data_IF_021172200190
#
_entry.id   IF_021172200190
#
_cell.length_a   1.000
_cell.length_b   1.000
_cell.length_c   1.000
_cell.angle_alpha   90.00
_cell.angle_beta   90.00
_cell.angle_gamma   90.00
#
_symmetry.space_group_name_H-M   'P 1'
#
loop_
_entity.id
_entity.type
_entity.pdbx_description
1 polymer ?
#
# COMPACT_ATOMS: atom_id res chain seq x y z
N UNK A 1 -25.47 -9.86 -35.56
CA UNK A 1 -26.41 -10.91 -35.10
C UNK A 1 -26.01 -12.05 -34.47
N UNK A 2 -26.77 -11.98 -33.29
CA UNK A 2 -26.11 -13.38 -32.29
C UNK A 2 -25.40 -13.07 -31.14
N UNK A 3 -25.42 -12.36 -30.28
CA UNK A 3 -25.02 -13.08 -28.92
C UNK A 3 -25.83 -12.61 -27.84
N UNK A 4 -26.93 -13.31 -27.77
CA UNK A 4 -28.04 -13.32 -26.42
C UNK A 4 -27.64 -14.01 -25.69
N UNK A 5 -27.68 -13.40 -23.98
CA UNK A 5 -28.51 -14.92 -22.67
C UNK A 5 -27.29 -15.54 -22.63
N UNK A 6 -26.90 -15.35 -21.12
CA UNK A 6 -27.07 -15.96 -19.95
C UNK A 6 -26.74 -15.23 -18.59
N UNK A 7 -27.64 -14.73 -18.29
CA UNK A 7 -27.41 -13.64 -16.66
C UNK A 7 -28.29 -14.60 -15.92
N UNK A 8 -28.21 -15.84 -15.16
CA UNK A 8 -28.74 -15.92 -14.24
C UNK A 8 -29.28 -15.14 -13.26
N UNK A 9 -30.78 -14.83 -12.79
CA UNK A 9 -31.46 -13.63 -12.34
C UNK A 9 -30.79 -14.40 -10.14
N UNK A 10 -30.26 -13.16 -9.70
CA UNK A 10 -30.63 -13.34 -8.34
C UNK A 10 -31.13 -12.85 -7.83
N UNK A 11 -32.52 -13.02 -6.60
CA UNK A 11 -33.65 -12.42 -6.07
C UNK A 11 -33.62 -11.31 -5.44
N UNK A 12 -34.25 -10.47 -5.68
CA UNK A 12 -34.21 -8.89 -4.64
C UNK A 12 -34.45 -9.56 -3.34
N UNK A 13 -33.28 -8.81 -2.41
CA UNK A 13 -33.43 -8.82 -1.04
C UNK A 13 -34.66 -7.73 -0.67
N UNK A 14 -35.47 -8.38 -0.12
CA UNK A 14 -35.89 -7.24 0.62
C UNK A 14 -35.71 -6.65 1.54
N UNK A 15 -35.85 -5.53 1.81
CA UNK A 15 -35.73 -4.81 3.18
C UNK A 15 -36.68 -5.60 4.55
N UNK A 16 -35.91 -6.07 6.01
CA UNK A 16 -36.60 -6.38 7.08
C UNK A 16 -37.25 -5.28 7.36
N UNK A 17 -38.06 -5.02 7.54
CA UNK A 17 -38.71 -4.34 8.70
C UNK A 17 -38.80 -4.74 10.46
N UNK A 18 -38.04 -4.34 10.88
CA UNK A 18 -38.40 -4.69 12.15
C UNK A 18 -36.70 -3.19 13.08
N UNK A 19 -37.01 -2.59 13.47
CA UNK A 19 -36.36 -1.47 14.31
C UNK A 19 -36.20 -2.54 15.82
N UNK A 20 -35.30 -1.65 16.44
CA UNK A 20 -35.14 -2.22 18.04
C UNK A 20 -34.81 -3.24 18.39
N UNK A 21 -32.95 -2.52 18.57
CA UNK A 21 -32.54 -2.96 20.18
C UNK A 21 -31.64 -4.43 20.45
N UNK A 22 -30.40 -4.48 20.61
CA UNK A 22 -29.73 -5.60 21.27
C UNK A 22 -29.48 -4.92 22.84
N UNK A 23 -30.03 -5.90 23.82
CA UNK A 23 -30.08 -5.24 25.18
C UNK A 23 -29.26 -6.24 25.61
N UNK A 24 -28.22 -6.13 26.65
CA UNK A 24 -27.69 -7.17 27.52
C UNK A 24 -27.93 -8.47 27.89
N UNK A 25 -26.96 -8.92 27.71
CA UNK A 25 -26.47 -10.10 28.76
C UNK A 25 -25.50 -10.11 29.47
N UNK A 26 -25.80 -9.79 31.05
CA UNK A 26 -24.33 -9.80 32.09
C UNK A 26 -24.16 -11.17 32.37
N UNK A 27 -23.24 -11.90 32.57
CA UNK A 27 -23.25 -13.03 33.13
C UNK A 27 -21.38 -12.62 33.98
N UNK A 28 -22.16 -12.80 35.35
CA UNK A 28 -21.16 -12.77 36.57
C UNK A 28 -20.68 -14.13 36.54
N UNK A 29 -19.32 -13.93 36.76
CA UNK A 29 -18.60 -15.56 37.83
C UNK A 29 -17.62 -15.07 38.50
N UNK A 30 -17.55 -14.37 39.28
CA UNK A 30 -16.13 -14.06 40.70
C UNK A 30 -15.54 -15.12 41.01
N UNK A 31 -14.36 -14.85 41.19
CA UNK A 31 -13.85 -14.98 42.49
C UNK A 31 -12.39 -16.32 42.71
N UNK A 32 -11.16 -15.44 42.25
CA UNK A 32 -10.03 -15.74 43.36
C UNK A 32 -9.05 -16.92 43.36
N UNK A 33 -8.13 -16.79 43.11
CA UNK A 33 -6.76 -17.32 44.19
C UNK A 33 -5.43 -17.53 43.60
N UNK A 34 -4.53 -16.49 44.67
CA UNK A 34 -3.22 -16.73 44.71
C UNK A 34 -1.99 -16.62 43.48
N UNK A 35 -0.93 -15.51 43.90
CA UNK A 35 0.05 -15.29 44.34
C UNK A 35 1.42 -15.95 43.63
N UNK A 36 2.56 -15.11 43.53
CA UNK A 36 3.82 -15.36 43.64
C UNK A 36 4.90 -16.00 43.10
N UNK A 37 5.81 -16.10 42.07
CA UNK A 37 7.42 -15.53 42.20
C UNK A 37 7.59 -14.57 41.24
N UNK A 38 8.66 -13.59 42.19
CA UNK A 38 9.61 -12.91 41.82
C UNK A 38 10.86 -14.09 41.24
N UNK A 39 11.45 -13.86 40.01
CA UNK A 39 12.38 -14.14 39.83
C UNK A 39 13.33 -13.18 38.73
N UNK A 40 13.90 -12.26 39.04
CA UNK A 40 15.21 -11.90 37.68
C UNK A 40 16.07 -12.57 38.10
N UNK A 41 16.53 -12.90 36.35
CA UNK A 41 17.89 -13.34 35.71
C UNK A 41 18.23 -12.43 34.81
N UNK A 42 19.32 -11.02 35.28
CA UNK A 42 19.81 -10.55 34.32
C UNK A 42 20.81 -11.13 33.27
N UNK A 43 20.80 -11.73 31.93
CA UNK A 43 21.65 -12.24 31.46
C UNK A 43 21.93 -10.71 30.35
N UNK A 44 23.04 -9.99 30.56
CA UNK A 44 23.76 -9.16 29.66
C UNK A 44 24.47 -10.12 28.29
N UNK A 45 24.61 -10.10 27.30
CA UNK A 45 25.64 -9.76 26.21
C UNK A 45 25.90 -9.21 25.54
N UNK A 46 27.19 -8.32 25.96
CA UNK A 46 28.28 -7.81 25.30
C UNK A 46 27.39 -6.81 24.31
N UNK A 47 27.22 -5.31 24.16
CA UNK A 47 27.35 -4.14 23.09
C UNK A 47 28.89 -4.62 22.53
N UNK A 48 28.70 -4.98 21.33
CA UNK A 48 29.99 -4.58 20.37
C UNK A 48 28.93 -4.80 18.84
N UNK A 49 28.47 -4.47 18.11
CA UNK A 49 27.56 -3.78 17.15
C UNK A 49 28.52 -2.45 17.49
N UNK A 50 29.96 -2.47 16.49
CA UNK A 50 30.50 -1.21 15.69
C UNK A 50 28.95 -0.33 15.04
N UNK A 51 28.66 0.37 15.30
CA UNK A 51 27.54 1.23 14.61
C UNK A 51 28.41 1.92 13.43
N UNK A 52 28.55 1.51 12.05
CA UNK A 52 28.86 1.89 10.94
C UNK A 52 27.70 3.24 11.10
N UNK A 53 27.89 4.34 11.30
CA UNK A 53 27.37 5.95 11.11
C UNK A 53 27.02 6.15 10.07
N UNK A 54 25.68 5.77 9.58
CA UNK A 54 24.67 5.39 8.17
C UNK A 54 25.71 6.99 7.95
N UNK A 55 25.94 7.15 6.63
CA UNK A 55 26.59 8.35 5.96
C UNK A 55 25.09 9.01 5.25
N UNK A 56 24.42 9.63 5.65
CA UNK A 56 23.07 9.99 5.47
C UNK A 56 23.71 12.07 5.33
N UNK A 57 23.58 12.21 4.29
CA UNK A 57 23.69 13.74 4.42
C UNK A 57 22.50 14.96 3.35
N UNK A 58 22.17 14.12 3.15
CA UNK A 58 20.86 15.15 2.68
C UNK A 58 19.26 15.03 3.09
N UNK A 59 19.42 14.30 4.14
CA UNK A 59 17.93 14.44 5.21
C UNK A 59 17.62 13.62 4.21
N UNK A 60 16.38 12.58 5.60
CA UNK A 60 15.32 11.66 4.75
C UNK A 60 14.52 12.57 4.34
N UNK A 61 13.85 11.69 3.14
CA UNK A 61 12.32 11.99 2.36
C UNK A 61 11.38 11.16 2.56
N UNK A 62 10.43 11.38 2.43
CA UNK A 62 9.02 10.33 1.76
C UNK A 62 8.23 10.82 1.17
N UNK A 63 8.30 9.76 -0.33
CA UNK A 63 7.60 10.51 -1.35
C UNK A 63 5.90 9.79 -0.89
N UNK A 64 4.95 10.48 -0.11
CA UNK A 64 3.60 9.81 0.00
C UNK A 64 2.03 10.43 -0.46
N UNK A 65 2.96 10.97 -2.42
CA UNK A 65 2.20 11.63 -3.25
C UNK A 65 1.30 12.58 -2.84
N UNK A 66 0.92 13.08 -1.48
CA UNK A 66 0.17 14.18 -1.13
C UNK A 66 0.01 15.89 -1.36
N UNK A 67 1.24 16.13 -2.10
CA UNK A 67 2.16 17.46 -2.95
C UNK A 67 2.67 16.40 -3.74
N UNK A 68 2.76 17.88 -5.22
CA UNK A 68 3.27 17.50 -6.31
C UNK A 68 4.82 17.98 -5.75
N UNK A 69 6.04 18.19 -6.90
CA UNK A 69 7.61 18.31 -7.22
C UNK A 69 7.81 19.82 -6.22
N UNK A 70 6.53 20.55 -6.47
CA UNK A 70 6.64 22.00 -6.14
C UNK A 70 6.08 22.36 -4.94
N UNK A 71 5.30 21.37 -4.28
CA UNK A 71 4.72 21.41 -2.60
C UNK A 71 3.34 21.99 -2.71
N UNK A 72 2.65 22.14 -4.27
CA UNK A 72 1.28 22.15 -3.79
C UNK A 72 -0.01 20.71 -3.38
N UNK A 73 -0.34 20.80 -3.44
CA UNK A 73 -1.83 19.88 -3.19
C UNK A 73 -2.24 18.81 -3.76
N UNK A 74 -1.84 17.89 -4.17
CA UNK A 74 -2.36 16.97 -5.53
C UNK A 74 -3.84 16.52 -4.84
N UNK A 75 -4.47 17.34 -5.71
CA UNK A 75 -6.08 17.25 -5.59
C UNK A 75 -6.67 16.27 -6.67
N UNK A 76 -7.69 15.20 -6.90
CA UNK A 76 -8.03 14.91 -7.66
C UNK A 76 -7.50 13.41 -8.30
N UNK A 77 -7.55 13.01 -8.96
CA UNK A 77 -6.77 11.74 -9.49
C UNK A 77 -5.45 11.93 -10.74
N UNK A 78 -4.69 12.83 -10.64
CA UNK A 78 -3.86 13.30 -12.19
C UNK A 78 -2.97 12.04 -12.35
N UNK A 79 -2.51 12.61 -13.63
CA UNK A 79 -1.83 11.57 -13.75
C UNK A 79 -0.15 12.62 -13.73
N UNK A 80 0.64 11.96 -13.03
CA UNK A 80 1.79 12.31 -12.56
C UNK A 80 2.71 12.56 -13.88
N UNK A 81 3.78 13.43 -13.93
CA UNK A 81 4.98 13.45 -14.71
C UNK A 81 5.46 12.90 -13.72
N UNK A 82 6.64 12.02 -15.40
CA UNK A 82 8.05 11.22 -14.65
C UNK A 82 8.68 12.19 -14.24
N UNK A 83 8.81 13.20 -13.96
CA UNK A 83 9.97 14.02 -13.17
C UNK A 83 9.20 15.74 -12.62
N UNK A 84 7.86 14.56 -12.14
CA UNK A 84 7.04 15.52 -10.78
C UNK A 84 8.42 15.97 -9.82
N UNK A 85 9.19 14.41 -8.91
CA UNK A 85 10.05 14.88 -8.29
C UNK A 85 10.97 15.08 -8.22
N UNK A 86 11.70 15.31 -9.60
CA UNK A 86 13.09 15.43 -9.90
C UNK A 86 14.01 16.59 -9.49
N UNK A 87 13.47 17.62 -9.35
CA UNK A 87 14.04 19.08 -8.72
C UNK A 87 13.93 18.73 -7.35
N UNK A 88 12.87 18.40 -6.40
CA UNK A 88 12.69 18.63 -4.88
C UNK A 88 13.08 17.39 -4.48
N UNK A 89 12.73 16.08 -5.13
CA UNK A 89 13.24 14.92 -3.96
C UNK A 89 14.34 14.20 -4.93
N UNK A 90 14.95 14.26 -6.21
CA UNK A 90 15.81 13.37 -6.85
C UNK A 90 15.43 12.16 -7.52
N UNK A 91 13.92 12.33 -7.44
CA UNK A 91 13.33 11.26 -8.28
C UNK A 91 12.24 11.43 -9.48
N UNK A 92 12.93 10.42 -10.00
CA UNK A 92 11.75 10.04 -11.48
C UNK A 92 11.10 8.58 -11.45
N UNK A 93 9.76 8.95 -11.97
CA UNK A 93 8.52 8.32 -11.10
C UNK A 93 8.32 7.55 -12.79
N UNK A 94 8.08 6.38 -13.28
CA UNK A 94 7.72 5.70 -14.32
C UNK A 94 6.54 4.81 -14.25
N UNK A 95 4.98 4.77 -14.28
CA UNK A 95 4.31 3.61 -14.51
C UNK A 95 4.62 2.39 -16.03
N UNK A 96 4.84 1.44 -15.56
CA UNK A 96 4.87 0.69 -17.02
C UNK A 96 3.85 -0.09 -17.43
N UNK A 97 2.56 -0.43 -17.29
CA UNK A 97 1.47 -1.26 -16.99
C UNK A 97 1.84 -2.60 -18.34
N UNK A 98 2.24 -4.38 -17.79
CA UNK A 98 2.27 -5.08 -18.80
C UNK A 98 2.05 -5.12 -20.35
N UNK A 99 2.50 -5.85 -21.01
CA UNK A 99 2.40 -5.37 -22.38
C UNK A 99 0.88 -5.49 -22.72
N UNK A 100 0.46 -4.22 -23.86
CA UNK A 100 -1.69 -4.56 -24.09
C UNK A 100 -2.58 -4.57 -22.95
N UNK A 101 -2.35 -4.01 -22.04
CA UNK A 101 -2.82 -4.00 -20.76
C UNK A 101 -2.65 -2.37 -20.24
N UNK A 102 -3.22 -1.92 -19.67
CA UNK A 102 -3.33 -0.72 -18.39
C UNK A 102 -3.17 0.46 -19.79
N UNK A 103 -3.19 1.62 -18.98
CA UNK A 103 -3.34 3.38 -19.36
C UNK A 103 -2.23 3.92 -18.82
N UNK A 104 -1.26 4.19 -19.29
CA UNK A 104 -0.12 5.18 -18.83
C UNK A 104 0.10 5.49 -19.50
N UNK A 105 -0.54 7.40 -20.00
CA UNK A 105 -0.05 7.99 -21.20
C UNK A 105 1.28 8.46 -20.48
N UNK A 106 2.76 8.79 -21.60
CA UNK A 106 3.86 9.09 -21.77
C UNK A 106 4.70 8.40 -20.03
N UNK A 107 3.89 7.25 -19.84
CA UNK A 107 4.57 5.67 -18.57
C UNK A 107 4.18 7.06 -17.12
N UNK A 108 3.01 7.83 -16.99
CA UNK A 108 3.03 7.97 -16.14
C UNK A 108 1.76 7.38 -15.15
N UNK A 109 1.98 7.38 -14.01
CA UNK A 109 1.69 7.12 -12.74
C UNK A 109 0.19 7.71 -12.66
N UNK A 110 -0.78 7.19 -12.24
CA UNK A 110 -2.07 7.86 -11.63
C UNK A 110 -2.09 7.93 -10.08
N UNK A 111 -2.34 8.97 -9.41
CA UNK A 111 -2.59 9.34 -8.33
C UNK A 111 -4.27 8.66 -8.14
N UNK A 112 -4.51 8.27 -7.06
CA UNK A 112 -6.12 7.52 -6.44
C UNK A 112 -6.09 8.13 -5.08
N UNK A 113 -6.96 9.15 -4.54
CA UNK A 113 -7.23 9.56 -3.75
C UNK A 113 -8.52 8.53 -2.47
N UNK A 114 -7.52 7.70 -2.01
CA UNK A 114 -7.82 6.74 -1.30
C UNK A 114 -9.72 7.40 0.07
N UNK A 115 -9.47 8.67 0.26
CA UNK A 115 -10.80 9.25 0.18
C UNK A 115 -12.43 9.40 -0.19
N UNK A 116 -11.79 8.70 -1.81
CA UNK A 116 -12.54 8.98 -2.72
C UNK A 116 -13.83 7.91 -2.46
N UNK A 117 -14.94 8.13 -2.46
CA UNK A 117 -16.26 6.78 -2.38
C UNK A 117 -16.12 6.24 -3.45
N UNK A 118 -15.78 5.39 -4.20
CA UNK A 118 -16.29 4.44 -5.14
C UNK A 118 -17.42 3.25 -4.54
N UNK A 119 -18.56 3.63 -4.78
CA UNK A 119 -19.59 2.55 -4.36
C UNK A 119 -19.96 1.78 -5.79
N UNK A 120 -19.71 1.91 -6.55
CA UNK A 120 -19.42 0.86 -7.82
C UNK A 120 -18.18 1.72 -8.61
N UNK A 121 -17.96 0.40 -9.79
CA UNK A 121 -16.76 0.86 -10.75
C UNK A 121 -16.95 2.05 -11.43
N UNK A 122 -18.45 2.87 -11.26
CA UNK A 122 -18.23 3.98 -11.98
C UNK A 122 -17.24 5.35 -11.05
N UNK A 123 -16.90 5.37 -10.11
CA UNK A 123 -16.71 6.34 -9.35
C UNK A 123 -14.94 5.90 -9.02
N UNK A 124 -14.63 5.17 -9.22
CA UNK A 124 -12.97 4.84 -8.60
C UNK A 124 -13.34 3.02 -8.25
N UNK A 125 -11.93 2.58 -8.17
CA UNK A 125 -11.39 1.29 -7.42
C UNK A 125 -12.16 1.45 -5.93
N UNK A 126 -13.00 0.57 -5.69
CA UNK A 126 -13.91 0.50 -4.27
C UNK A 126 -12.74 -0.49 -3.00
N UNK A 127 -11.61 -1.28 -4.15
CA UNK A 127 -10.65 -1.91 -3.07
C UNK A 127 -9.37 -1.16 -2.79
N UNK A 128 -9.25 -0.03 -3.59
CA UNK A 128 -8.62 0.94 -2.76
C UNK A 128 -8.74 2.10 -2.18
N UNK A 129 -10.35 2.22 -1.92
CA UNK A 129 -10.55 2.81 -0.29
C UNK A 129 -10.16 2.91 0.67
N UNK A 130 -10.04 3.77 1.62
CA UNK A 130 -9.69 4.01 2.50
C UNK A 130 -10.35 5.27 3.85
N UNK A 131 -10.65 4.51 5.26
CA UNK A 131 -10.14 3.40 5.46
C UNK A 131 -11.45 2.69 5.31
N UNK A 132 -11.29 0.83 5.48
CA UNK A 132 -11.77 -0.10 4.95
C UNK A 132 -13.03 -0.26 5.77
N UNK A 133 -14.40 -0.43 5.40
CA UNK A 133 -15.66 -0.32 5.45
C UNK A 133 -16.17 -1.16 6.86
N UNK A 134 -15.06 -2.15 7.40
CA UNK A 134 -15.03 -3.02 9.14
C UNK A 134 -14.18 -2.03 9.81
N UNK A 135 -13.85 -1.08 9.46
CA UNK A 135 -13.28 0.13 10.53
C UNK A 135 -14.25 1.33 10.24
N UNK A 136 -15.30 1.27 9.82
CA UNK A 136 -16.55 2.40 9.39
C UNK A 136 -15.84 3.63 8.54
N UNK A 137 -14.89 2.81 7.22
CA UNK A 137 -14.59 3.55 6.08
C UNK A 137 -15.51 3.22 4.90
N UNK A 138 -14.74 3.26 3.85
CA UNK A 138 -15.22 2.70 2.47
C UNK A 138 -14.80 1.90 1.56
N UNK A 139 -13.58 1.48 1.90
CA UNK A 139 -12.81 0.42 1.40
C UNK A 139 -13.42 -1.10 1.06
N UNK A 140 -13.13 -1.82 -0.05
CA UNK A 140 -14.10 -3.00 0.26
C UNK A 140 -12.81 -4.24 0.38
N UNK A 141 -12.94 -5.04 0.80
CA UNK A 141 -12.10 -6.10 0.66
C UNK A 141 -11.33 -6.52 2.26
N UNK A 142 -11.46 -7.94 2.07
CA UNK A 142 -10.93 -9.06 3.10
C UNK A 142 -9.95 -8.41 3.83
N UNK A 143 -8.64 -7.98 3.02
CA UNK A 143 -7.62 -8.30 3.46
C UNK A 143 -7.38 -6.80 4.31
N UNK A 144 -8.13 -6.00 4.22
CA UNK A 144 -8.19 -4.38 4.64
C UNK A 144 -8.53 -4.57 6.29
N UNK A 145 -9.46 -5.53 6.48
CA UNK A 145 -10.66 -6.10 7.31
C UNK A 145 -9.57 -5.63 9.02
N UNK A 146 -10.07 -4.73 10.09
CA UNK A 146 -10.12 -5.20 11.52
C UNK A 146 -9.35 -6.27 12.24
N UNK A 147 -10.00 -7.37 11.78
CA UNK A 147 -10.02 -8.69 12.05
C UNK A 147 -9.81 -9.90 10.83
N UNK A 148 -9.10 -10.97 11.45
CA UNK A 148 -9.53 -11.80 10.20
C UNK A 148 -10.63 -12.88 9.98
N UNK A 149 -11.31 -12.82 9.31
CA UNK A 149 -12.35 -13.22 9.16
C UNK A 149 -12.75 -14.90 9.96
N UNK A 150 -13.54 -14.67 10.94
CA UNK A 150 -13.58 -15.78 12.13
C UNK A 150 -13.14 -16.01 13.20
N UNK A 151 -12.44 -15.98 13.46
CA UNK A 151 -10.98 -16.20 14.52
C UNK A 151 -11.22 -14.69 15.35
N UNK A 152 -11.88 -13.67 15.21
CA UNK A 152 -11.63 -12.23 15.99
C UNK A 152 -9.93 -12.09 16.40
N UNK A 153 -8.81 -12.66 15.75
CA UNK A 153 -7.75 -12.23 15.56
C UNK A 153 -6.73 -10.71 14.81
N UNK A 154 -6.64 -9.84 15.22
CA UNK A 154 -6.01 -8.84 14.61
C UNK A 154 -5.62 -9.18 13.32
N UNK A 155 -6.02 -8.47 12.35
CA UNK A 155 -5.40 -8.20 10.95
C UNK A 155 -4.03 -7.71 10.73
N UNK A 156 -2.99 -8.30 10.29
CA UNK A 156 -1.82 -7.56 10.04
C UNK A 156 -1.70 -6.73 9.06
N UNK A 157 -3.10 -7.36 8.09
CA UNK A 157 -2.80 -6.35 6.92
C UNK A 157 -4.35 -5.02 6.91
N UNK A 158 -4.54 -4.47 8.59
CA UNK A 158 -5.70 -4.17 8.43
C UNK A 158 -5.95 -2.63 8.05
N UNK A 159 -6.37 -2.01 7.67
CA UNK A 159 -6.88 -0.63 6.52
C UNK A 159 -7.90 0.05 7.70
N UNK A 160 -7.37 0.29 8.70
CA UNK A 160 -8.41 0.95 9.61
C UNK A 160 -8.12 2.59 9.26
N UNK A 161 -7.64 3.00 9.04
CA UNK A 161 -6.99 4.42 9.06
C UNK A 161 -7.13 4.91 7.57
N UNK A 162 -7.27 6.35 7.26
CA UNK A 162 -6.94 7.06 5.90
C UNK A 162 -5.56 7.30 5.41
N UNK A 163 -5.58 6.41 3.90
CA UNK A 163 -4.35 6.38 3.55
C UNK A 163 -3.87 7.95 2.81
N UNK A 164 -4.78 8.92 2.34
CA UNK A 164 -4.59 9.66 1.39
C UNK A 164 -4.32 9.12 0.07
N UNK A 165 -3.65 10.02 -0.42
CA UNK A 165 -2.90 9.84 -1.92
C UNK A 165 -2.29 8.21 -1.95
N UNK A 166 -2.39 7.48 -3.28
CA UNK A 166 -1.32 6.49 -3.49
C UNK A 166 -1.26 6.45 -5.21
N UNK A 167 -0.28 6.11 -5.71
CA UNK A 167 -0.06 5.58 -6.39
C UNK A 167 -0.30 4.42 -7.80
N UNK A 168 -0.75 4.35 -8.36
CA UNK A 168 -1.37 3.09 -9.50
C UNK A 168 -0.72 3.07 -11.03
N UNK A 169 -0.90 2.18 -11.14
CA UNK A 169 -1.09 1.92 -12.71
C UNK A 169 -2.45 2.03 -13.22
N UNK A 170 -3.00 2.93 -13.97
CA UNK A 170 -4.32 3.04 -14.27
C UNK A 170 -4.73 1.45 -15.17
N UNK A 171 -5.67 1.18 -15.21
CA UNK A 171 -6.48 0.24 -15.89
C UNK A 171 -6.75 0.47 -17.09
N UNK A 172 -7.58 1.73 -17.54
CA UNK A 172 -7.77 2.07 -18.87
C UNK A 172 -8.25 4.00 -18.82
N UNK A 173 -8.12 4.28 -20.20
CA UNK A 173 -8.56 5.45 -20.38
C UNK A 173 -9.68 6.18 -19.92
N UNK A 174 -9.78 6.11 -18.53
CA UNK A 174 -11.31 6.81 -18.15
C UNK A 174 -10.98 7.72 -17.13
N UNK A 175 -12.13 8.70 -16.73
CA UNK A 175 -12.02 9.40 -16.22
C UNK A 175 -11.61 9.08 -14.21
N UNK A 176 -12.45 8.13 -14.16
CA UNK A 176 -12.21 7.67 -12.52
C UNK A 176 -10.61 7.06 -12.66
N UNK A 177 -10.13 6.94 -11.58
CA UNK A 177 -9.08 6.15 -11.20
C UNK A 177 -9.44 4.65 -10.57
N UNK A 178 -8.49 3.90 -11.55
CA UNK A 178 -8.89 2.38 -11.02
C UNK A 178 -7.61 1.18 -11.36
N UNK A 179 -7.20 0.58 -10.70
CA UNK A 179 -5.60 0.28 -11.01
C UNK A 179 -6.22 -1.08 -11.97
N UNK A 180 -4.87 -1.41 -12.55
CA UNK A 180 -4.46 -2.25 -13.30
C UNK A 180 -4.84 -3.27 -13.15
N UNK A 181 -5.98 -4.06 -12.84
CA UNK A 181 -5.87 -5.64 -12.88
C UNK A 181 -4.37 -6.73 -13.48
N UNK A 182 -4.12 -6.17 -13.94
CA UNK A 182 -3.21 -6.97 -14.94
C UNK A 182 -1.78 -6.59 -14.17
N UNK A 183 -1.76 -5.62 -13.23
CA UNK A 183 -0.56 -4.82 -12.96
C UNK A 183 0.54 -4.16 -13.88
N UNK A 184 2.09 -4.60 -13.64
CA UNK A 184 2.81 -3.91 -14.45
C UNK A 184 4.30 -3.69 -13.56
N UNK A 185 4.97 -1.96 -13.63
CA UNK A 185 6.11 -1.87 -12.61
C UNK A 185 5.88 -1.04 -12.62
N UNK A 186 5.98 -0.08 -11.43
CA UNK A 186 6.13 1.54 -10.76
C UNK A 186 7.67 1.42 -10.78
N UNK A 187 8.42 1.84 -11.49
CA UNK A 187 9.66 2.84 -11.66
C UNK A 187 10.44 4.14 -10.43
N UNK A 188 10.99 4.01 -9.49
CA UNK A 188 11.55 4.93 -9.40
C UNK A 188 13.16 4.63 -9.31
N UNK A 189 13.35 6.37 -10.31
CA UNK A 189 14.37 6.38 -10.43
C UNK A 189 15.43 7.49 -9.25
N UNK A 190 16.18 7.20 -8.79
CA UNK A 190 16.72 8.25 -8.04
C UNK A 190 18.30 8.84 -8.62
N UNK A 191 18.26 9.88 -8.39
CA UNK A 191 19.00 10.90 -9.06
C UNK A 191 20.27 11.12 -8.99
N UNK A 192 20.62 10.90 -7.26
CA UNK A 192 21.92 10.47 -6.67
C UNK A 192 21.20 9.38 -5.84
N UNK A 193 22.50 8.22 -5.44
CA UNK A 193 22.30 7.36 -4.22
C UNK A 193 21.84 7.57 -3.02
N UNK A 194 20.65 6.92 -2.49
CA UNK A 194 19.97 6.45 -1.83
C UNK A 194 20.55 5.28 -0.66
N UNK A 195 20.05 5.82 0.51
CA UNK A 195 19.55 4.63 1.22
C UNK A 195 17.89 4.67 1.21
N UNK A 196 17.97 3.35 1.01
CA UNK A 196 16.22 2.92 0.90
C UNK A 196 15.58 2.31 2.19
N UNK A 197 14.64 3.27 2.90
CA UNK A 197 14.58 2.63 4.09
C UNK A 197 13.38 2.18 4.64
N UNK A 198 12.17 2.29 3.65
CA UNK A 198 10.67 1.71 3.63
C UNK A 198 9.97 1.61 2.28
N UNK A 199 8.95 0.95 2.04
CA UNK A 199 7.81 1.04 0.75
C UNK A 199 6.88 0.43 1.86
N UNK A 200 5.93 1.35 1.50
CA UNK A 200 4.04 1.32 1.85
C UNK A 200 3.48 0.67 0.80
N UNK A 201 2.59 -0.20 0.79
CA UNK A 201 2.38 -1.01 -0.19
C UNK A 201 0.37 -1.31 0.25
N UNK A 202 -0.32 -1.28 -0.60
CA UNK A 202 -1.71 -1.13 -0.90
C UNK A 202 -2.51 -1.89 -1.87
N UNK A 203 -3.49 -2.72 -1.14
CA UNK A 203 -4.20 -3.82 -2.04
C UNK A 203 -3.40 -4.76 -3.15
N UNK A 204 -2.08 -5.63 -2.19
CA UNK A 204 -1.54 -6.50 -2.60
C UNK A 204 -1.99 -7.72 -2.07
N UNK A 205 -2.73 -8.01 -3.34
CA UNK A 205 -2.73 -9.95 -3.29
C UNK A 205 -2.29 -10.88 -2.76
N UNK A 206 -2.59 -11.81 -2.30
CA UNK A 206 -1.51 -12.86 -1.35
C UNK A 206 -1.56 -13.96 -2.37
N UNK A 207 -0.12 -15.01 -2.35
CA UNK A 207 0.47 -15.50 -3.28
C UNK A 207 0.44 -15.47 -4.48
N UNK A 208 0.84 -13.87 -4.74
CA UNK A 208 0.35 -13.24 -6.40
C UNK A 208 2.11 -12.96 -6.75
N UNK A 209 2.76 -13.22 -6.32
CA UNK A 209 4.10 -13.29 -6.42
C UNK A 209 5.22 -11.98 -6.89
N UNK A 210 4.80 -10.88 -6.11
CA UNK A 210 4.77 -9.00 -6.65
C UNK A 210 6.22 -9.10 -5.88
N UNK A 211 6.90 -8.34 -6.12
CA UNK A 211 8.00 -8.25 -5.86
C UNK A 211 9.02 -6.66 -5.95
N UNK A 212 9.77 -6.38 -5.21
CA UNK A 212 10.49 -4.85 -5.18
C UNK A 212 12.09 -5.95 -6.18
N UNK A 213 12.40 -5.32 -6.90
CA UNK A 213 13.58 -5.14 -7.43
C UNK A 213 14.53 -4.21 -6.98
N UNK A 214 15.64 -4.09 -6.36
CA UNK A 214 16.65 -3.14 -5.84
C UNK A 214 17.78 -2.70 -6.68
N UNK A 215 17.97 -1.67 -7.52
CA UNK A 215 19.84 -1.86 -8.24
C UNK A 215 20.36 -0.72 -7.11
N UNK A 216 21.78 -1.70 -7.22
CA UNK A 216 22.01 -0.60 -6.34
C UNK A 216 23.87 0.11 -7.40
N UNK A 217 24.74 0.94 -6.60
CA UNK A 217 25.36 1.57 -7.81
C UNK A 217 26.14 1.04 -8.02
N UNK A 218 26.83 0.07 -7.85
CA UNK A 218 27.46 -1.04 -8.61
C UNK A 218 26.75 -2.25 -9.43
N UNK A 219 25.61 -1.93 -9.68
CA UNK A 219 25.34 -2.28 -11.14
C UNK A 219 24.09 -3.83 -10.11
N UNK A 220 24.46 -4.18 -8.93
CA UNK A 220 23.89 -5.60 -8.16
C UNK A 220 22.17 -5.08 -8.04
N UNK A 221 21.31 -6.56 -7.98
CA UNK A 221 20.50 -6.22 -8.06
C UNK A 221 19.68 -7.09 -6.89
N UNK A 222 19.05 -6.69 -6.07
CA UNK A 222 18.93 -7.79 -5.06
C UNK A 222 16.78 -8.24 -5.81
N UNK A 223 16.61 -8.73 -5.12
CA UNK A 223 14.87 -9.39 -5.17
C UNK A 223 14.62 -9.42 -4.06
N UNK A 224 12.93 -8.87 -2.91
CA UNK A 224 12.38 -8.69 -2.15
C UNK A 224 11.08 -9.23 -2.77
N UNK A 225 10.58 -10.21 -2.44
CA UNK A 225 8.88 -10.54 -2.47
C UNK A 225 8.18 -9.44 -1.51
N UNK A 226 7.18 -9.04 -2.22
CA UNK A 226 6.24 -8.05 -1.29
C UNK A 226 5.08 -9.09 -0.72
N UNK A 227 4.87 -9.42 0.39
CA UNK A 227 3.96 -9.48 1.35
C UNK A 227 2.56 -9.27 1.21
N UNK A 228 1.58 -9.60 0.57
CA UNK A 228 -0.06 -9.58 0.45
C UNK A 228 -0.63 -9.99 1.63
N UNK A 229 -1.83 -8.78 2.10
CA UNK A 229 -3.14 -9.47 2.81
C UNK A 229 -3.89 -9.58 1.80
N UNK A 230 -4.46 -9.93 0.96
CA UNK A 230 -5.19 -9.38 0.31
C UNK A 230 -5.68 -8.26 0.12
N UNK A 231 -7.32 -7.94 -0.50
CA UNK A 231 -8.09 -6.95 -1.18
C UNK A 231 -8.27 -5.84 0.09
N UNK A 232 -7.87 -4.63 -0.70
CA UNK A 232 -7.47 -3.67 0.45
C UNK A 232 -6.72 -3.69 1.73
N UNK A 233 -5.66 -4.38 1.84
CA UNK A 233 -4.92 -4.61 2.95
C UNK A 233 -3.87 -3.37 2.65
N UNK A 234 -3.27 -3.50 3.94
CA UNK A 234 -1.76 -2.51 3.71
C UNK A 234 -0.58 -3.56 3.91
N UNK A 235 0.24 -3.28 3.24
CA UNK A 235 1.36 -3.87 3.86
C UNK A 235 2.60 -2.57 4.13
N UNK A 236 3.79 -3.27 4.25
CA UNK A 236 5.01 -2.03 4.62
C UNK A 236 6.28 -3.15 4.29
N UNK A 237 6.90 -2.72 3.95
CA UNK A 237 8.48 -2.91 4.03
C UNK A 237 9.40 -2.36 4.20
N UNK A 238 10.12 -2.89 5.15
CA UNK A 238 11.37 -2.32 5.43
C UNK A 238 12.68 -2.68 4.79
N UNK A 239 13.93 -1.83 4.63
CA UNK A 239 14.74 -2.00 3.83
C UNK A 239 16.14 -0.76 4.71
N UNK A 240 16.92 -1.56 4.39
CA UNK A 240 18.50 -0.96 5.10
C UNK A 240 19.73 -0.60 4.03
N UNK A 241 19.22 -0.50 3.05
CA UNK A 241 19.94 -0.80 1.99
C UNK A 241 20.44 0.47 1.43
N UNK A 242 21.83 0.67 1.41
CA UNK A 242 22.88 1.81 1.01
C UNK A 242 23.08 2.01 -0.49
N UNK A 243 23.13 2.89 -0.81
CA UNK A 243 23.81 2.98 -2.43
C UNK A 243 22.24 2.65 -3.68
N UNK A 244 21.52 2.65 -3.12
CA UNK A 244 20.18 2.58 -4.30
C UNK A 244 20.47 3.61 -5.27
N UNK A 245 20.23 2.63 -6.30
CA UNK A 245 19.77 4.08 -7.45
C UNK A 245 18.67 3.57 -8.36
N UNK A 246 17.96 2.49 -8.07
CA UNK A 246 16.65 2.60 -8.71
C UNK A 246 15.87 1.20 -7.93
N UNK A 247 14.72 1.39 -7.48
CA UNK A 247 13.47 0.40 -7.12
C UNK A 247 12.55 0.39 -8.61
N UNK A 248 12.30 -0.98 -8.48
CA UNK A 248 11.58 -1.54 -9.24
C UNK A 248 10.21 -2.61 -8.72
N UNK A 249 9.14 -1.65 -8.26
CA UNK A 249 7.87 -2.19 -7.74
C UNK A 249 6.77 -3.48 -9.22
N UNK A 250 7.19 -4.55 -8.70
CA UNK A 250 6.78 -5.14 -9.63
C UNK A 250 5.12 -5.71 -9.65
N UNK A 251 4.13 -5.49 -9.61
CA UNK A 251 3.18 -5.49 -9.62
C UNK A 251 2.17 -6.55 -10.59
N UNK A 252 1.75 -8.29 -9.78
CA UNK A 252 1.31 -9.15 -10.79
C UNK A 252 -0.11 -8.94 -11.20
N UNK A 253 -0.37 -8.42 -10.60
CA UNK A 253 -2.15 -7.98 -10.89
C UNK A 253 -2.04 -6.12 -10.32
N UNK A 254 -3.33 -6.24 -9.84
CA UNK A 254 -3.61 -4.87 -9.22
C UNK A 254 -3.36 -4.54 -7.78
N UNK A 255 -3.11 -3.39 -7.77
CA UNK A 255 -2.47 -2.55 -6.44
C UNK A 255 -1.39 -1.34 -6.50
N UNK A 256 -0.92 -0.69 -5.61
CA UNK A 256 -0.44 0.82 -5.37
C UNK A 256 0.27 1.08 -4.40
N UNK A 257 0.93 2.10 -4.83
CA UNK A 257 1.96 2.20 -3.60
C UNK A 257 1.97 3.60 -3.11
N UNK A 258 1.62 3.03 -1.84
CA UNK A 258 1.31 4.80 -0.66
C UNK A 258 2.76 5.37 -0.06
N UNK A 259 4.00 5.12 -0.53
CA UNK A 259 4.78 5.82 -0.40
C UNK A 259 6.43 5.02 -0.14
N UNK A 260 7.21 5.90 -0.78
CA UNK A 260 8.53 5.45 -0.81
C UNK A 260 9.85 6.42 0.54
N UNK A 261 9.83 6.03 1.44
CA UNK A 261 10.96 6.61 2.25
C UNK A 261 12.71 6.22 2.10
N UNK A 262 13.16 7.19 1.94
CA UNK A 262 14.95 6.85 1.55
C UNK A 262 15.53 8.24 2.15
N UNK A 263 16.91 8.25 2.35
CA UNK A 263 17.49 8.92 2.46
C UNK A 263 18.82 9.37 1.43
N UNK A 264 19.11 10.60 1.38
CA UNK A 264 20.33 10.79 0.66
C UNK A 264 21.78 9.93 0.90
N UNK A 265 22.20 9.34 0.14
CA UNK A 265 23.85 9.12 1.22
C UNK A 265 24.54 10.30 0.75
N UNK A 266 25.74 10.19 1.79
CA UNK A 266 27.05 11.15 1.71
C UNK A 266 27.54 10.70 0.30
N UNK A 267 28.41 11.58 -0.26
CA UNK A 267 28.97 11.11 -0.77
C UNK A 267 29.75 11.36 -2.42
N UNK A 268 28.37 11.92 -2.80
CA UNK A 268 27.90 12.76 -4.37
C UNK A 268 28.16 13.91 -4.82
#
# INVERSE_FOLDING_TARGET
>A
EKAEAIYQKLPPTEPNENGNLYEHEQDDHNYEGHDRDETQKQHRPRSSQSGRRRMSCGGCKTLDFERDGDGHILSGTPYIDKKEYWDSHGVEIKAIPRSGTGYAPDKQGRIYDTSYYALNDYYGDPDLGSPNIDCGGHGLGSGGRRHIWNTNTNNPGANCVAQGNILIIQESNKPYADDNLYGGRIVFRFRYNVTLQQVGFMDIVENSGYYCKITMNDGTVHRHEIVGYGKNSLSTMEFDMEHVTKLEVHLLGPGAIRFVAFCHDCGE
#
